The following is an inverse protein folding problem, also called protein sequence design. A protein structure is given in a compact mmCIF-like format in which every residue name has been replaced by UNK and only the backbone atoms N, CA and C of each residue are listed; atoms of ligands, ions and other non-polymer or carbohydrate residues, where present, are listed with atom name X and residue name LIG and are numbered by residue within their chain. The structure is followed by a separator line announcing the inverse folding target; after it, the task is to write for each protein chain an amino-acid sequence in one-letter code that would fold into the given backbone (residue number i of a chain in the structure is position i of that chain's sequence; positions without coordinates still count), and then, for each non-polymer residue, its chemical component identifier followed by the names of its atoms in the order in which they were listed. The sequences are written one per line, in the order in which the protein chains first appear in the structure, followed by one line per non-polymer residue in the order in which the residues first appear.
data_IF_937197904467
#
_entry.id   IF_937197904467
#
_cell.length_a   1.000
_cell.length_b   1.000
_cell.length_c   1.000
_cell.angle_alpha   90.00
_cell.angle_beta   90.00
_cell.angle_gamma   90.00
#
_symmetry.space_group_name_H-M   'P 1'
#
loop_
_entity.id
_entity.type
_entity.pdbx_description
1 polymer ?
#
# COMPACT_ATOMS: atom_id res chain seq x y z
N UNK A 1 -17.76 -10.03 38.16
CA UNK A 1 -16.16 -9.17 38.31
C UNK A 1 -15.33 -10.61 38.65
N UNK A 2 -14.43 -10.91 37.86
CA UNK A 2 -13.48 -11.74 38.07
C UNK A 2 -12.50 -10.61 37.86
N UNK A 3 -11.30 -11.21 38.90
CA UNK A 3 -10.39 -9.98 38.87
C UNK A 3 -8.96 -10.52 37.29
N UNK A 4 -9.09 -8.87 37.29
CA UNK A 4 -7.66 -9.13 35.76
C UNK A 4 -6.48 -9.15 37.17
N UNK A 5 -5.68 -9.81 36.32
CA UNK A 5 -4.16 -10.07 36.57
C UNK A 5 -3.76 -8.63 36.57
N UNK A 6 -3.01 -7.86 37.93
CA UNK A 6 -2.36 -6.78 37.58
C UNK A 6 -1.16 -6.56 36.65
N UNK A 7 -1.61 -6.15 35.10
CA UNK A 7 -0.47 -6.09 33.93
C UNK A 7 0.12 -4.73 34.19
N UNK A 8 0.97 -4.68 35.58
CA UNK A 8 2.09 -3.93 36.30
C UNK A 8 2.97 -5.01 36.29
N UNK A 9 4.29 -4.14 35.37
CA UNK A 9 5.34 -4.56 35.17
C UNK A 9 5.84 -5.65 35.59
N UNK A 10 5.95 -6.57 34.58
CA UNK A 10 7.20 -7.31 34.19
C UNK A 10 8.01 -8.03 32.84
N UNK A 11 7.29 -6.86 31.77
CA UNK A 11 7.99 -6.84 31.17
C UNK A 11 9.01 -6.07 31.10
N UNK A 12 10.02 -7.18 31.33
CA UNK A 12 12.08 -6.82 31.60
C UNK A 12 12.29 -5.85 30.58
N UNK A 13 12.65 -5.03 30.95
CA UNK A 13 13.55 -3.93 29.91
C UNK A 13 14.58 -4.49 29.61
N UNK A 14 15.18 -5.28 28.35
CA UNK A 14 16.37 -5.24 28.25
C UNK A 14 17.15 -3.88 28.04
N UNK A 15 17.79 -3.56 28.67
CA UNK A 15 18.88 -2.42 28.05
C UNK A 15 19.63 -3.52 27.45
N UNK A 16 19.94 -2.73 25.87
CA UNK A 16 21.05 -2.89 25.19
C UNK A 16 21.97 -2.16 26.01
N UNK A 17 22.77 -3.56 26.22
CA UNK A 17 24.16 -2.92 27.07
C UNK A 17 25.22 -3.43 25.59
N UNK A 18 25.22 -2.85 24.64
CA UNK A 18 25.98 -2.54 23.55
C UNK A 18 26.82 -3.66 23.13
N UNK A 19 27.06 -4.76 23.79
CA UNK A 19 28.04 -6.34 23.58
C UNK A 19 27.86 -7.50 23.49
N UNK A 20 26.69 -8.03 23.22
CA UNK A 20 26.32 -9.48 22.83
C UNK A 20 25.75 -9.06 21.53
N UNK A 21 25.63 -9.82 20.25
CA UNK A 21 25.18 -10.18 19.38
C UNK A 21 23.48 -9.37 18.79
N UNK A 22 24.68 -7.83 18.12
CA UNK A 22 23.73 -7.54 16.88
C UNK A 22 23.26 -8.72 16.03
N UNK A 23 24.02 -9.96 15.47
CA UNK A 23 22.98 -10.83 14.81
C UNK A 23 22.34 -11.24 15.14
N UNK A 24 21.81 -11.67 16.66
CA UNK A 24 20.73 -12.72 16.73
C UNK A 24 19.50 -11.84 16.65
N UNK A 25 19.65 -10.34 17.05
CA UNK A 25 18.22 -9.49 16.60
C UNK A 25 17.48 -10.10 15.93
N UNK A 26 18.09 -9.69 14.20
CA UNK A 26 16.86 -10.82 13.22
C UNK A 26 17.76 -11.69 12.07
N UNK A 27 18.63 -12.45 12.66
CA UNK A 27 18.48 -13.75 12.39
C UNK A 27 17.40 -14.94 11.96
N UNK A 28 16.92 -14.41 10.77
CA UNK A 28 15.70 -15.20 10.14
C UNK A 28 15.87 -17.06 9.90
N UNK A 29 15.28 -17.60 10.50
CA UNK A 29 15.71 -18.83 9.85
C UNK A 29 15.31 -19.26 8.46
N UNK A 30 15.88 -20.17 7.66
CA UNK A 30 15.29 -20.70 6.40
C UNK A 30 14.12 -21.22 6.95
N UNK A 31 12.77 -20.88 6.59
CA UNK A 31 11.71 -20.89 6.59
C UNK A 31 10.59 -20.42 7.32
N UNK A 32 11.43 -19.40 8.23
CA UNK A 32 10.40 -18.36 9.18
C UNK A 32 9.25 -17.34 8.54
N UNK A 33 8.96 -16.87 8.94
CA UNK A 33 7.55 -15.80 8.34
C UNK A 33 7.69 -14.59 9.83
N UNK A 34 8.78 -13.91 9.46
CA UNK A 34 8.39 -12.71 10.35
C UNK A 34 7.73 -11.54 10.14
N UNK A 35 7.04 -11.55 10.99
CA UNK A 35 5.70 -10.30 11.32
C UNK A 35 6.06 -8.88 11.45
N UNK A 36 5.92 -7.83 10.96
CA UNK A 36 6.33 -6.72 11.39
C UNK A 36 4.50 -5.88 11.78
N UNK A 37 4.62 -5.68 13.01
CA UNK A 37 3.30 -4.77 12.91
C UNK A 37 3.84 -3.03 13.33
N UNK A 38 3.43 -2.39 12.49
CA UNK A 38 3.66 -0.68 13.26
C UNK A 38 2.63 -0.40 13.99
N UNK A 39 2.48 0.42 15.32
CA UNK A 39 1.48 0.89 15.84
C UNK A 39 1.89 2.51 16.03
N UNK A 40 1.37 3.44 15.89
CA UNK A 40 1.27 4.68 15.74
C UNK A 40 0.88 5.10 17.29
N UNK A 41 1.23 6.16 17.80
CA UNK A 41 0.92 6.74 18.99
C UNK A 41 0.43 5.31 20.38
N UNK A 42 1.97 4.73 20.45
CA UNK A 42 1.74 3.80 21.32
C UNK A 42 1.43 3.98 22.98
N UNK A 43 1.82 5.17 23.39
CA UNK A 43 2.44 5.46 24.72
C UNK A 43 2.15 6.65 25.20
N UNK A 44 1.46 6.57 26.22
CA UNK A 44 0.56 7.59 26.99
C UNK A 44 1.49 8.46 27.37
N UNK A 45 0.79 9.99 27.80
CA UNK A 45 1.38 11.15 28.23
C UNK A 45 2.50 10.83 29.01
N UNK A 46 3.56 11.17 29.51
CA UNK A 46 4.26 11.10 30.94
C UNK A 46 3.39 12.35 32.09
N UNK A 47 2.86 10.87 33.31
CA UNK A 47 3.38 12.17 34.28
C UNK A 47 4.09 11.89 34.49
N UNK A 48 4.69 13.03 35.83
CA UNK A 48 5.71 13.90 36.03
C UNK A 48 6.58 13.42 36.90
N UNK A 49 6.25 12.14 37.18
CA UNK A 49 7.47 11.14 37.88
C UNK A 49 7.76 10.02 36.96
N UNK A 50 7.18 9.74 36.07
CA UNK A 50 7.63 8.51 35.42
C UNK A 50 8.94 8.65 34.00
N UNK A 51 10.26 8.15 34.23
CA UNK A 51 11.49 8.34 33.58
C UNK A 51 10.62 7.92 32.32
N UNK A 52 9.51 6.91 31.76
CA UNK A 52 9.06 6.50 30.35
C UNK A 52 7.79 6.58 30.28
N UNK A 53 7.54 6.55 29.31
CA UNK A 53 5.93 6.49 29.14
C UNK A 53 5.52 4.83 29.10
N UNK A 54 4.06 4.49 30.27
CA UNK A 54 4.00 3.62 29.36
C UNK A 54 2.95 3.35 28.34
N UNK A 55 2.85 1.77 27.75
CA UNK A 55 2.07 1.94 26.69
C UNK A 55 1.07 1.94 26.70
N UNK A 56 0.05 2.44 25.70
CA UNK A 56 -1.74 2.66 26.02
C UNK A 56 -2.53 1.49 26.37
N UNK A 57 -3.69 1.49 26.63
CA UNK A 57 -4.46 0.69 26.44
C UNK A 57 -4.55 0.08 25.24
N UNK A 58 -4.54 0.28 23.94
CA UNK A 58 -4.85 -0.36 22.90
C UNK A 58 -3.46 -0.63 22.35
N UNK A 59 -2.40 -1.15 22.90
CA UNK A 59 -1.69 -1.61 22.85
C UNK A 59 -1.42 -2.60 23.92
N UNK A 60 -1.86 -2.50 24.73
CA UNK A 60 -2.49 -3.35 25.41
C UNK A 60 -3.37 -4.48 25.55
N UNK A 61 -4.25 -3.79 24.59
CA UNK A 61 -5.37 -4.77 24.20
C UNK A 61 -4.77 -5.45 23.01
N UNK A 62 -4.14 -4.89 21.66
CA UNK A 62 -3.36 -5.74 21.10
C UNK A 62 -2.32 -6.92 21.70
N UNK A 63 -1.67 -7.04 22.35
CA UNK A 63 -0.90 -8.12 23.37
C UNK A 63 -2.03 -8.96 23.95
N UNK A 64 -3.35 -8.75 24.56
CA UNK A 64 -4.33 -9.93 25.19
C UNK A 64 -4.81 -10.35 23.82
N UNK A 65 -5.15 -9.79 22.60
CA UNK A 65 -5.78 -10.15 21.22
C UNK A 65 -4.72 -11.20 20.87
N UNK A 66 -3.37 -11.20 20.95
CA UNK A 66 -2.14 -11.93 20.56
C UNK A 66 -2.81 -13.50 21.14
N UNK A 67 -2.57 -13.47 22.38
CA UNK A 67 -2.97 -14.68 23.37
C UNK A 67 -3.86 -15.20 22.87
N UNK A 68 -5.64 -14.37 23.04
CA UNK A 68 -6.92 -15.19 22.39
C UNK A 68 -6.69 -15.67 21.13
N UNK A 69 -5.94 -14.82 20.33
CA UNK A 69 -5.52 -15.56 18.71
C UNK A 69 -4.91 -16.87 19.01
N UNK A 70 -4.23 -16.85 20.00
CA UNK A 70 -3.23 -18.28 20.05
C UNK A 70 -4.03 -19.34 20.66
N UNK A 71 -4.61 -18.99 21.62
CA UNK A 71 -5.52 -20.26 22.53
C UNK A 71 -6.47 -20.54 21.21
N UNK A 72 -6.99 -19.98 20.33
CA UNK A 72 -8.29 -19.72 19.81
C UNK A 72 -7.67 -20.95 18.05
N UNK A 73 -6.53 -20.60 17.47
CA UNK A 73 -5.96 -21.13 16.65
C UNK A 73 -5.33 -23.02 16.88
N UNK A 74 -4.79 -22.53 18.25
CA UNK A 74 -4.20 -24.38 18.39
C UNK A 74 -5.45 -25.04 19.65
N UNK A 75 -6.95 -24.47 19.48
CA UNK A 75 -7.38 -25.45 20.59
C UNK A 75 -7.30 -25.29 21.79
N UNK A 76 -6.59 -24.74 22.23
CA UNK A 76 -6.02 -24.81 23.99
C UNK A 76 -5.48 -23.66 24.87
N UNK A 77 -5.34 -23.18 25.68
CA UNK A 77 -4.73 -22.36 26.02
C UNK A 77 -3.51 -22.21 25.96
N UNK A 78 -2.51 -21.77 25.35
CA UNK A 78 -1.51 -20.78 25.17
C UNK A 78 -0.74 -20.28 25.59
N UNK A 79 -0.20 -20.13 26.84
CA UNK A 79 1.07 -19.01 27.48
C UNK A 79 1.68 -18.77 26.63
N UNK A 80 1.84 -17.54 25.57
CA UNK A 80 2.93 -17.05 25.22
C UNK A 80 3.29 -16.09 26.20
N UNK A 81 4.78 -15.79 26.13
CA UNK A 81 5.87 -15.05 26.69
C UNK A 81 4.91 -13.50 26.55
N UNK A 82 4.87 -12.54 27.56
CA UNK A 82 4.29 -11.05 26.97
C UNK A 82 5.35 -10.17 26.03
N UNK A 83 6.28 -10.85 25.63
CA UNK A 83 7.13 -10.45 24.42
C UNK A 83 8.55 -9.35 25.31
N UNK A 84 9.66 -9.45 24.65
CA UNK A 84 10.61 -8.86 24.88
C UNK A 84 10.27 -7.29 24.36
N UNK A 85 10.47 -6.53 25.02
CA UNK A 85 10.78 -4.75 25.00
C UNK A 85 11.80 -4.59 24.35
N UNK A 86 11.83 -4.03 23.88
CA UNK A 86 13.80 -2.89 23.65
C UNK A 86 13.05 -1.46 22.87
N UNK A 87 14.27 -1.02 22.91
CA UNK A 87 14.08 0.81 23.18
C UNK A 87 14.35 0.73 21.44
N UNK A 88 14.54 1.81 20.52
CA UNK A 88 14.65 2.13 19.79
C UNK A 88 14.50 4.07 19.62
N UNK A 89 15.11 4.54 18.57
CA UNK A 89 15.28 5.74 18.44
C UNK A 89 13.95 6.54 17.87
N UNK A 90 12.63 5.53 17.75
CA UNK A 90 11.41 6.13 17.68
C UNK A 90 10.38 5.91 18.59
N UNK A 91 10.87 5.18 19.64
CA UNK A 91 9.77 4.35 20.62
C UNK A 91 11.04 3.15 21.12
N UNK A 92 9.58 2.19 21.31
CA UNK A 92 10.09 0.92 21.44
C UNK A 92 9.62 -0.34 20.28
N UNK A 93 10.24 -1.28 20.37
CA UNK A 93 9.34 -2.72 19.98
C UNK A 93 9.26 -3.77 20.63
N UNK A 94 8.26 -4.44 20.70
CA UNK A 94 8.29 -5.76 21.62
C UNK A 94 8.01 -6.84 20.49
N UNK A 95 9.11 -7.61 20.89
CA UNK A 95 9.01 -9.10 19.98
C UNK A 95 8.88 -10.35 20.74
N UNK A 96 8.04 -11.57 20.05
CA UNK A 96 7.83 -11.95 20.58
C UNK A 96 7.94 -13.53 19.94
N UNK A 97 8.32 -14.81 20.40
CA UNK A 97 8.57 -15.86 19.40
C UNK A 97 7.36 -16.40 19.72
N UNK A 98 6.35 -16.97 18.37
CA UNK A 98 5.29 -17.27 17.95
C UNK A 98 5.89 -19.14 18.05
N UNK A 99 4.62 -20.11 18.68
CA UNK A 99 4.93 -21.08 18.49
C UNK A 99 5.55 -21.63 16.82
N UNK A 100 6.15 -22.72 16.01
CA UNK A 100 6.61 -23.06 15.65
C UNK A 100 8.33 -21.89 15.18
N UNK A 101 8.97 -20.69 15.67
CA UNK A 101 10.13 -20.09 15.89
C UNK A 101 9.73 -18.85 14.96
N UNK A 102 8.60 -19.03 14.27
CA UNK A 102 8.41 -17.46 13.83
C UNK A 102 8.40 -15.91 15.00
N UNK A 103 9.16 -14.79 14.39
CA UNK A 103 9.19 -13.70 15.39
C UNK A 103 8.03 -13.16 14.56
N UNK A 104 6.92 -12.02 15.81
CA UNK A 104 6.43 -11.65 15.56
C UNK A 104 7.01 -9.70 16.54
N UNK A 105 7.25 -8.70 15.49
CA UNK A 105 7.20 -7.71 15.98
C UNK A 105 6.92 -6.37 15.62
N UNK A 106 6.03 -5.84 16.96
CA UNK A 106 5.28 -4.53 16.90
C UNK A 106 6.24 -3.21 17.52
N UNK A 107 6.44 -2.99 16.28
CA UNK A 107 7.24 -1.52 16.69
C UNK A 107 5.79 -0.08 17.09
N UNK A 108 6.25 0.16 18.07
CA UNK A 108 5.51 1.07 18.92
C UNK A 108 6.66 2.69 18.73
N UNK A 109 5.42 3.43 18.34
CA UNK A 109 6.25 4.93 17.90
C UNK A 109 5.43 5.71 18.82
N UNK A 110 6.30 6.57 19.73
CA UNK A 110 5.99 7.91 20.47
C UNK A 110 6.33 8.89 19.50
N UNK A 111 5.17 9.94 20.18
CA UNK A 111 5.05 10.87 19.54
C UNK A 111 5.82 11.81 19.97
N UNK A 112 6.72 11.84 21.04
CA UNK A 112 7.25 12.48 21.26
C UNK A 112 8.93 12.87 20.61
N UNK A 113 9.11 11.91 19.94
CA UNK A 113 10.26 11.41 19.03
C UNK A 113 9.99 11.47 17.99
N UNK A 114 9.16 11.48 17.42
CA UNK A 114 8.42 11.42 16.03
C UNK A 114 7.45 12.35 15.91
N UNK A 115 7.01 13.27 14.73
CA UNK A 115 6.07 14.07 14.37
C UNK A 115 4.80 13.28 14.63
N UNK A 116 4.07 14.15 15.38
CA UNK A 116 2.71 14.31 15.49
C UNK A 116 2.07 13.92 14.49
N UNK A 117 0.55 13.11 14.73
CA UNK A 117 -0.56 13.17 13.94
C UNK A 117 0.21 12.51 11.51
N UNK A 118 1.64 12.18 12.07
CA UNK A 118 1.99 11.82 10.49
C UNK A 118 2.57 10.19 10.45
N UNK A 119 1.88 9.55 9.96
CA UNK A 119 1.87 8.12 9.89
C UNK A 119 3.39 8.22 8.84
N UNK A 120 3.93 6.95 9.13
CA UNK A 120 4.95 6.68 8.39
C UNK A 120 4.47 6.14 6.67
N UNK A 121 5.42 6.57 5.70
CA UNK A 121 4.73 6.04 4.70
C UNK A 121 5.30 4.39 4.46
N UNK A 122 4.27 3.81 3.39
CA UNK A 122 4.58 2.17 2.89
C UNK A 122 5.89 1.97 2.72
N UNK A 123 6.69 3.36 2.03
CA UNK A 123 7.85 2.97 1.27
C UNK A 123 8.71 3.53 2.31
N UNK A 124 8.80 3.83 3.52
CA UNK A 124 9.19 3.84 4.75
C UNK A 124 9.51 2.24 5.28
N UNK A 125 8.21 2.09 5.81
CA UNK A 125 8.40 0.71 6.36
C UNK A 125 9.32 -0.02 5.67
N UNK A 126 9.12 -0.30 4.20
CA UNK A 126 9.92 -1.39 3.32
C UNK A 126 11.26 -0.79 3.22
N UNK A 127 12.28 0.38 3.20
CA UNK A 127 13.14 0.76 3.48
C UNK A 127 13.47 0.11 3.96
N UNK A 128 13.42 0.25 5.67
CA UNK A 128 13.58 0.05 6.84
C UNK A 128 14.01 -1.38 7.40
N UNK A 129 12.76 -2.25 6.65
CA UNK A 129 12.74 -4.03 6.37
C UNK A 129 13.81 -3.81 5.64
N UNK A 130 13.99 -3.37 4.73
CA UNK A 130 14.97 -3.69 3.32
C UNK A 130 16.50 -3.33 3.33
N UNK A 131 16.58 -2.20 4.36
CA UNK A 131 18.33 -1.52 4.47
C UNK A 131 18.67 -2.67 5.51
N UNK A 132 17.81 -2.76 6.46
CA UNK A 132 18.10 -3.71 7.89
C UNK A 132 18.30 -5.52 7.54
N UNK A 133 17.16 -5.49 7.30
CA UNK A 133 17.16 -6.95 6.80
C UNK A 133 18.49 -7.68 5.67
N UNK A 134 18.53 -6.65 4.55
CA UNK A 134 18.98 -7.52 3.20
C UNK A 134 20.55 -6.86 3.61
N UNK A 135 20.54 -5.56 4.14
CA UNK A 135 21.78 -4.68 3.62
C UNK A 135 22.98 -4.55 4.59
N UNK A 136 22.22 -4.82 6.08
CA UNK A 136 23.16 -4.95 7.36
C UNK A 136 23.87 -6.31 7.78
N UNK A 137 22.93 -7.43 6.87
CA UNK A 137 23.34 -8.59 7.74
C UNK A 137 24.01 -9.35 6.44
N UNK A 138 24.31 -9.08 5.18
CA UNK A 138 25.07 -10.33 4.14
C UNK A 138 26.12 -9.20 3.07
N UNK A 139 26.96 -9.94 2.90
CA UNK A 139 28.04 -9.27 1.94
C UNK A 139 27.46 -9.40 0.49
N UNK A 140 28.08 -8.79 -0.08
CA UNK A 140 27.49 -8.39 -1.65
C UNK A 140 27.03 -9.22 -2.74
N UNK A 141 27.89 -10.63 -2.57
CA UNK A 141 27.34 -12.16 -3.53
C UNK A 141 26.18 -12.52 -2.48
N UNK A 142 26.09 -12.52 -1.05
CA UNK A 142 25.34 -13.01 -0.22
C UNK A 142 23.45 -11.54 -0.17
N UNK A 143 23.66 -10.67 -0.42
CA UNK A 143 23.06 -9.54 -0.95
C UNK A 143 21.91 -10.31 -1.68
N UNK A 144 22.49 -10.43 -2.88
CA UNK A 144 22.12 -11.26 -4.29
C UNK A 144 20.84 -12.21 -4.31
N UNK A 145 21.73 -13.27 -3.75
CA UNK A 145 21.19 -14.32 -3.32
C UNK A 145 20.20 -14.36 -2.32
N UNK A 146 20.04 -13.43 -1.41
CA UNK A 146 18.73 -13.13 -0.58
C UNK A 146 17.92 -12.68 -0.85
N UNK A 147 17.87 -11.80 -1.75
CA UNK A 147 17.01 -10.91 -2.96
C UNK A 147 16.27 -11.68 -3.58
N UNK A 148 16.72 -12.30 -4.25
CA UNK A 148 16.08 -13.47 -5.15
C UNK A 148 15.00 -14.19 -4.36
N UNK A 149 14.50 -15.10 -3.13
CA UNK A 149 14.47 -15.46 -2.32
C UNK A 149 13.24 -14.79 -1.34
N UNK A 150 13.78 -13.86 -1.03
CA UNK A 150 12.98 -12.73 0.37
C UNK A 150 11.82 -12.16 -0.44
N UNK A 151 10.50 -12.45 0.04
CA UNK A 151 8.90 -11.93 -0.43
C UNK A 151 8.72 -10.67 0.66
N UNK A 152 8.19 -9.68 0.62
CA UNK A 152 7.86 -8.71 1.57
C UNK A 152 6.48 -8.22 1.14
N UNK A 153 5.49 -9.23 1.89
CA UNK A 153 3.70 -8.92 1.97
C UNK A 153 3.63 -7.89 2.71
N UNK A 154 2.86 -6.91 2.42
CA UNK A 154 2.12 -5.67 2.75
C UNK A 154 1.14 -5.47 2.75
N UNK A 155 0.59 -5.47 4.13
CA UNK A 155 -1.69 -5.38 4.10
C UNK A 155 -1.96 -4.24 5.18
N UNK A 156 -2.85 -3.81 5.09
CA UNK A 156 -3.31 -2.94 6.06
C UNK A 156 -3.81 -3.71 7.48
N UNK A 157 -4.16 -3.18 8.28
CA UNK A 157 -4.55 -3.50 9.69
C UNK A 157 -5.89 -4.76 9.60
N UNK A 158 -7.35 -4.15 8.39
CA UNK A 158 -8.49 -4.65 7.96
C UNK A 158 -8.78 -5.33 6.88
N UNK A 159 -7.40 -5.56 6.45
CA UNK A 159 -7.51 -6.78 5.21
C UNK A 159 -7.65 -7.84 5.84
N UNK A 160 -8.41 -8.83 5.26
CA UNK A 160 -8.80 -10.37 5.53
C UNK A 160 -8.25 -10.47 4.27
N UNK A 161 -7.76 -12.13 4.61
CA UNK A 161 -7.02 -13.06 3.53
C UNK A 161 -7.05 -14.11 3.39
N UNK A 162 -7.55 -15.01 2.69
CA UNK A 162 -7.10 -16.56 2.84
C UNK A 162 -5.50 -17.01 2.62
N UNK A 163 -4.56 -17.96 3.48
CA UNK A 163 -3.75 -18.50 2.94
C UNK A 163 -3.58 -18.94 1.45
N UNK A 164 -4.23 -19.51 0.87
CA UNK A 164 -4.62 -19.58 -1.00
C UNK A 164 -3.99 -18.43 -1.38
N UNK A 165 -4.68 -17.13 -0.78
CA UNK A 165 -4.43 -15.93 -1.71
C UNK A 165 -2.92 -15.83 -1.55
N UNK A 166 -2.43 -15.69 -0.67
CA UNK A 166 -0.64 -15.48 -0.52
C UNK A 166 0.17 -16.38 -1.34
N UNK A 167 -0.44 -17.90 -1.67
CA UNK A 167 0.09 -18.66 -2.34
C UNK A 167 0.28 -17.98 -3.66
N UNK A 168 -1.06 -17.86 -4.20
CA UNK A 168 -1.56 -17.49 -5.44
C UNK A 168 -0.23 -16.17 -5.93
N UNK A 169 -0.29 -15.21 -4.86
CA UNK A 169 0.80 -14.16 -5.27
C UNK A 169 2.18 -14.30 -4.98
N UNK A 170 2.41 -15.71 -4.28
CA UNK A 170 4.06 -16.20 -4.59
C UNK A 170 4.21 -16.94 -6.45
N UNK A 171 3.09 -17.62 -6.31
CA UNK A 171 3.19 -18.48 -7.69
C UNK A 171 3.49 -17.42 -8.98
N UNK A 172 2.37 -16.13 -8.41
CA UNK A 172 2.36 -15.35 -9.86
C UNK A 172 3.79 -14.76 -9.57
N UNK A 173 4.52 -13.83 -8.93
CA UNK A 173 6.20 -12.97 -8.62
C UNK A 173 7.09 -14.60 -9.10
N UNK A 174 6.57 -15.69 -8.87
CA UNK A 174 7.71 -16.97 -9.59
C UNK A 174 7.72 -17.14 -11.03
N UNK A 175 6.30 -16.51 -11.89
CA UNK A 175 6.41 -17.21 -12.81
C UNK A 175 7.53 -15.98 -13.63
N UNK A 176 8.30 -15.36 -13.36
CA UNK A 176 9.26 -14.55 -14.32
C UNK A 176 10.02 -13.44 -12.91
N UNK A 177 11.05 -13.99 -13.73
CA UNK A 177 12.39 -12.90 -12.57
C UNK A 177 11.71 -11.32 -12.62
N UNK A 178 11.58 -10.96 -13.93
CA UNK A 178 10.71 -9.89 -13.97
C UNK A 178 9.68 -8.92 -13.35
N UNK A 179 8.80 -9.78 -13.20
CA UNK A 179 8.16 -9.47 -11.71
C UNK A 179 8.54 -9.01 -10.27
N UNK A 180 8.41 -7.92 -9.95
CA UNK A 180 9.14 -7.14 -9.06
C UNK A 180 7.87 -7.13 -7.70
N UNK A 181 6.67 -7.44 -8.60
CA UNK A 181 5.45 -6.97 -7.20
C UNK A 181 4.51 -7.56 -7.90
N UNK A 182 3.47 -8.27 -6.90
CA UNK A 182 2.29 -8.34 -7.08
C UNK A 182 0.95 -7.92 -6.14
N UNK A 183 0.08 -7.95 -6.29
CA UNK A 183 -1.07 -7.09 -5.29
C UNK A 183 -2.46 -8.49 -6.07
N UNK A 184 -3.00 -8.37 -4.56
CA UNK A 184 -4.54 -9.13 -4.72
C UNK A 184 -5.69 -8.55 -4.82
N UNK A 185 -6.44 -8.79 -5.47
CA UNK A 185 -8.23 -7.99 -5.75
C UNK A 185 -8.52 -7.55 -4.33
N UNK A 186 -8.54 -6.39 -4.14
CA UNK A 186 -9.61 -5.95 -3.07
C UNK A 186 -11.29 -5.81 -3.44
N UNK A 187 -11.62 -7.00 -2.69
CA UNK A 187 -12.78 -6.95 -2.48
C UNK A 187 -13.77 -5.74 -1.08
N UNK A 188 -14.28 -4.81 -1.46
CA UNK A 188 -15.45 -4.00 -0.16
C UNK A 188 -15.73 -4.98 0.86
N UNK A 189 -16.06 -4.65 1.83
CA UNK A 189 -16.88 -5.16 2.92
C UNK A 189 -17.68 -3.99 3.73
N UNK A 190 -19.21 -3.50 3.23
CA UNK A 190 -19.57 -3.03 3.72
C UNK A 190 -21.59 -3.12 3.45
N UNK A 191 -22.04 -2.11 3.92
CA UNK A 191 -23.21 -2.24 3.46
C UNK A 191 -23.87 -1.71 2.22
N UNK A 192 -25.02 -2.45 1.57
CA UNK A 192 -25.67 -2.96 0.17
C UNK A 192 -24.86 -1.60 -0.67
N UNK A 193 -24.66 -0.90 -0.68
CA UNK A 193 -25.10 1.07 -1.12
C UNK A 193 -23.87 0.90 -2.17
N UNK A 194 -22.46 0.10 -1.53
CA UNK A 194 -21.52 0.39 -2.56
C UNK A 194 -21.58 -0.44 -3.25
N UNK A 195 -21.62 -1.77 -3.27
CA UNK A 195 -22.28 -3.13 -4.36
C UNK A 195 -23.38 -2.76 -4.94
N UNK A 196 -23.73 -2.13 -4.72
CA UNK A 196 -24.85 -1.42 -5.45
C UNK A 196 -24.52 -0.73 -6.67
N UNK A 197 -23.45 0.24 -5.61
CA UNK A 197 -22.98 1.38 -6.91
C UNK A 197 -22.05 0.54 -8.19
N UNK A 198 -21.45 -0.37 -7.77
CA UNK A 198 -20.79 -0.91 -8.44
C UNK A 198 -22.10 -1.70 -9.29
N UNK A 199 -22.71 -2.36 -8.84
CA UNK A 199 -23.46 -2.73 -9.82
C UNK A 199 -24.60 -1.95 -11.02
N UNK A 200 -24.77 -0.75 -10.31
CA UNK A 200 -24.96 0.80 -11.14
C UNK A 200 -23.79 0.62 -12.35
N UNK A 201 -22.77 0.53 -11.74
CA UNK A 201 -21.75 0.40 -13.00
C UNK A 201 -21.92 -0.52 -14.08
N UNK A 202 -21.93 -1.70 -13.43
CA UNK A 202 -22.23 -2.81 -14.73
C UNK A 202 -23.46 -2.42 -15.42
N UNK A 203 -24.60 -2.01 -14.48
CA UNK A 203 -25.85 -1.99 -15.19
C UNK A 203 -25.86 -0.85 -16.54
N UNK A 204 -25.00 -0.46 -16.20
CA UNK A 204 -24.75 0.88 -17.07
C UNK A 204 -23.69 1.08 -18.23
N UNK A 205 -23.24 -0.38 -18.26
CA UNK A 205 -22.25 -1.12 -18.92
C UNK A 205 -21.07 -0.88 -19.03
N UNK A 206 -20.61 0.01 -18.06
CA UNK A 206 -19.25 -0.24 -17.63
C UNK A 206 -18.19 -1.83 -17.35
N UNK A 207 -17.26 -1.80 -17.67
CA UNK A 207 -16.23 -3.32 -17.93
C UNK A 207 -15.92 -2.53 -16.58
N UNK A 208 -15.76 -3.47 -15.58
CA UNK A 208 -14.99 -3.88 -14.14
C UNK A 208 -13.88 -4.61 -14.18
N UNK A 209 -12.59 -4.75 -14.27
CA UNK A 209 -11.44 -5.54 -14.78
C UNK A 209 -11.33 -5.59 -13.38
N UNK A 210 -10.65 -7.19 -13.37
CA UNK A 210 -9.82 -8.28 -12.12
C UNK A 210 -8.72 -8.83 -12.52
N UNK A 211 -7.89 -8.72 -11.04
CA UNK A 211 -7.04 -9.88 -11.47
C UNK A 211 -7.63 -11.33 -10.45
N UNK A 212 -8.14 -12.33 -11.22
CA UNK A 212 -9.09 -13.13 -10.62
C UNK A 212 -8.43 -13.98 -9.48
N UNK A 213 -6.86 -14.31 -9.27
CA UNK A 213 -6.82 -15.39 -8.70
C UNK A 213 -6.30 -14.93 -7.12
N UNK A 214 -6.52 -14.03 -6.53
CA UNK A 214 -5.97 -13.38 -5.09
C UNK A 214 -7.17 -12.50 -4.63
N UNK A 215 -7.48 -12.76 -3.57
CA UNK A 215 -8.65 -12.05 -2.87
C UNK A 215 -8.65 -12.04 -1.62
N UNK A 216 -8.02 -10.23 -1.59
CA UNK A 216 -8.22 -9.65 0.23
C UNK A 216 -9.84 -8.78 0.24
N UNK A 217 -9.89 -8.84 1.55
CA UNK A 217 -11.57 -8.02 1.77
C UNK A 217 -11.04 -6.76 2.78
N UNK A 218 -11.75 -5.74 2.22
CA UNK A 218 -11.18 -4.46 3.38
C UNK A 218 -12.75 -3.48 3.57
N UNK A 219 -12.59 -2.85 4.54
CA UNK A 219 -13.79 -2.05 4.96
C UNK A 219 -13.76 -1.06 4.43
N UNK A 220 -14.68 0.02 3.44
CA UNK A 220 -15.17 1.44 3.09
C UNK A 220 -15.61 2.11 3.95
N UNK A 221 -15.28 3.06 3.52
CA UNK A 221 -15.95 4.27 4.99
C UNK A 221 -17.49 4.59 4.52
N UNK A 222 -18.21 4.49 5.20
CA UNK A 222 -19.22 4.74 4.68
C UNK A 222 -20.19 6.17 5.37
N UNK A 223 -19.09 7.37 5.52
CA UNK A 223 -19.62 8.55 5.93
C UNK A 223 -18.75 8.94 4.78
N UNK A 224 -19.39 10.18 4.19
CA UNK A 224 -18.56 11.26 3.04
C UNK A 224 -17.40 11.93 3.59
N UNK A 225 -17.71 12.50 4.80
CA UNK A 225 -16.00 13.14 5.66
C UNK A 225 -15.26 12.32 5.47
N UNK A 226 -15.47 10.80 6.67
CA UNK A 226 -14.06 10.11 6.05
C UNK A 226 -13.88 9.59 4.86
N UNK A 227 -14.53 9.59 3.69
CA UNK A 227 -14.39 9.35 2.04
C UNK A 227 -13.21 10.47 1.62
N UNK A 228 -14.12 11.69 1.68
CA UNK A 228 -13.01 12.93 1.34
C UNK A 228 -12.06 12.73 2.07
N UNK A 229 -12.06 12.94 3.81
CA UNK A 229 -10.60 12.90 3.87
C UNK A 229 -9.74 11.76 3.31
N UNK A 230 -10.27 10.71 2.80
CA UNK A 230 -8.84 9.92 2.64
C UNK A 230 -8.95 10.07 1.18
N UNK A 231 -9.75 10.58 0.13
CA UNK A 231 -8.89 11.35 -0.74
C UNK A 231 -8.69 12.67 -0.91
N UNK A 232 -8.76 13.62 -0.33
CA UNK A 232 -7.63 14.10 -0.14
C UNK A 232 -6.21 13.87 0.31
N UNK A 233 -6.00 12.84 1.00
CA UNK A 233 -5.06 12.79 1.96
C UNK A 233 -4.03 11.90 0.30
N UNK A 234 -4.65 10.69 -0.31
CA UNK A 234 -4.26 10.33 -1.67
C UNK A 234 -4.11 11.55 -3.31
N UNK A 235 -4.87 12.20 -2.71
CA UNK A 235 -4.49 12.90 -4.83
C UNK A 235 -3.17 13.28 -4.48
N UNK A 236 -2.43 14.21 -3.78
CA UNK A 236 -1.22 14.91 -3.50
C UNK A 236 -0.35 13.59 -4.27
N UNK A 237 -0.56 12.30 -3.39
CA UNK A 237 0.53 11.36 -3.84
C UNK A 237 0.00 10.85 -5.48
N UNK A 238 -0.65 10.82 -5.66
CA UNK A 238 -1.22 9.79 -7.36
C UNK A 238 -0.95 10.85 -8.03
N UNK A 239 -1.05 12.52 -8.14
CA UNK A 239 -0.44 13.38 -8.59
C UNK A 239 1.18 13.68 -8.60
N UNK A 240 1.99 13.88 -7.77
CA UNK A 240 3.30 13.18 -7.90
C UNK A 240 4.10 11.69 -8.66
N UNK A 241 2.73 10.98 -8.36
CA UNK A 241 3.76 9.45 -8.85
C UNK A 241 3.18 9.76 -10.39
N UNK A 242 1.76 10.44 -11.04
CA UNK A 242 1.63 10.77 -12.33
C UNK A 242 3.07 12.02 -12.99
N UNK A 243 3.27 12.59 -12.14
CA UNK A 243 4.31 13.70 -12.75
C UNK A 243 5.80 13.01 -12.57
N UNK A 244 5.59 11.94 -11.90
CA UNK A 244 7.52 11.43 -11.96
C UNK A 244 7.56 10.33 -12.54
N UNK A 245 6.41 9.78 -13.66
CA UNK A 245 6.50 8.84 -14.53
C UNK A 245 6.04 9.80 -15.70
N UNK A 246 5.90 10.88 -15.64
CA UNK A 246 5.65 12.02 -17.03
C UNK A 246 6.88 12.91 -16.90
N UNK A 247 7.72 12.91 -15.89
CA UNK A 247 9.17 12.99 -15.93
C UNK A 247 10.31 12.77 -16.78
N UNK A 248 9.77 11.40 -17.48
CA UNK A 248 10.56 10.71 -18.50
C UNK A 248 10.18 11.36 -19.93
N UNK A 249 11.05 12.41 -20.39
CA UNK A 249 11.14 13.29 -21.35
C UNK A 249 10.64 12.58 -22.87
N UNK A 250 10.90 11.00 -22.54
CA UNK A 250 10.72 10.73 -24.40
C UNK A 250 9.04 10.45 -24.24
N UNK A 251 8.35 9.76 -22.89
CA UNK A 251 7.04 9.95 -22.75
C UNK A 251 5.98 11.27 -23.01
N UNK A 252 6.78 12.15 -22.39
CA UNK A 252 6.55 14.00 -22.55
C UNK A 252 5.93 13.65 -23.92
N UNK A 253 7.85 13.87 -25.02
CA UNK A 253 7.67 14.30 -26.41
C UNK A 253 6.57 13.23 -27.04
N UNK A 254 6.12 11.98 -26.67
CA UNK A 254 5.16 11.09 -27.05
C UNK A 254 3.75 11.39 -27.11
N UNK A 255 3.79 12.01 -26.22
CA UNK A 255 2.28 12.91 -25.39
C UNK A 255 2.29 14.43 -26.41
N UNK A 256 3.11 15.17 -26.13
CA UNK A 256 2.98 16.40 -26.91
C UNK A 256 2.87 16.16 -28.55
N UNK A 257 3.83 15.40 -29.22
CA UNK A 257 3.65 15.04 -30.60
C UNK A 257 2.16 14.59 -30.80
N UNK A 258 1.63 13.79 -30.06
CA UNK A 258 0.27 13.31 -30.20
C UNK A 258 -0.93 14.35 -30.15
N UNK A 259 -0.61 15.15 -29.15
CA UNK A 259 -1.49 16.61 -28.93
C UNK A 259 -1.33 17.08 -30.08
N UNK A 260 -0.27 17.71 -31.15
CA UNK A 260 0.04 18.52 -31.98
C UNK A 260 -0.19 18.12 -33.30
N UNK A 261 0.26 16.47 -33.45
CA UNK A 261 -0.48 16.10 -34.89
C UNK A 261 -1.67 16.18 -35.45
N UNK A 262 -2.65 16.24 -34.97
CA UNK A 262 -3.82 16.66 -35.52
C UNK A 262 -4.25 18.04 -35.51
N UNK A 263 -3.61 18.83 -34.74
CA UNK A 263 -3.56 20.72 -35.20
C UNK A 263 -2.54 21.00 -36.32
N UNK A 264 -1.79 20.19 -36.70
CA UNK A 264 -0.73 20.47 -38.01
C UNK A 264 -1.72 20.18 -38.97
N UNK A 265 -1.89 19.02 -38.71
CA UNK A 265 -2.96 18.53 -40.04
C UNK A 265 -4.14 19.35 -40.30
N UNK A 266 -5.06 19.62 -39.35
CA UNK A 266 -5.88 20.66 -39.65
C UNK A 266 -5.35 21.95 -39.93
N UNK A 267 -4.58 22.78 -39.55
CA UNK A 267 -3.67 24.30 -39.77
C UNK A 267 -2.93 23.66 -41.88
N UNK A 268 -2.97 22.87 -41.94
CA UNK A 268 -1.98 22.43 -42.99
C UNK A 268 -3.41 22.45 -44.15
N UNK A 269 -4.80 21.84 -43.58
CA UNK A 269 -5.82 21.66 -44.73
C UNK A 269 -6.26 23.12 -44.83
N UNK A 270 -6.52 23.66 -43.71
CA UNK A 270 -6.75 24.92 -43.80
C UNK A 270 -5.89 26.29 -44.70
N UNK A 271 -4.69 25.78 -44.79
CA UNK A 271 -4.10 26.57 -45.90
C UNK A 271 -4.27 26.19 -47.09
N UNK A 272 -4.26 24.82 -47.19
CA UNK A 272 -4.55 23.99 -48.47
C UNK A 272 -5.78 24.59 -49.67
N UNK A 273 -6.84 24.94 -48.48
CA UNK A 273 -7.86 25.32 -49.11
C UNK A 273 -7.78 26.40 -49.22
N UNK A 274 -6.88 27.53 -48.14
CA UNK A 274 -6.97 29.49 -48.46
C UNK A 274 -6.49 29.25 -49.90
N UNK A 275 -5.15 28.34 -50.49
CA UNK A 275 -4.34 28.75 -51.57
C UNK A 275 -4.95 28.33 -53.23
N UNK A 276 -5.35 26.95 -52.82
CA UNK A 276 -5.84 26.19 -53.81
C UNK A 276 -7.21 26.80 -54.23
N UNK A 277 -8.21 27.30 -53.54
CA UNK A 277 -9.42 28.71 -54.10
C UNK A 277 -9.52 29.64 -53.74
N UNK A 278 -8.32 30.71 -55.20
CA UNK A 278 -8.99 31.63 -54.84
C UNK A 278 -10.56 32.29 -55.00
N UNK A 279 -10.83 33.11 -53.56
CA UNK A 279 -12.21 33.19 -53.73
C UNK A 279 -12.72 32.93 -52.25
N UNK A 280 -12.58 32.13 -51.71
CA UNK A 280 -13.19 31.84 -50.65
C UNK A 280 -12.35 32.56 -49.40
N UNK A 281 -13.36 33.32 -48.51
CA UNK A 281 -13.07 33.76 -47.57
C UNK A 281 -12.51 32.93 -45.87
N UNK A 282 -11.49 33.68 -45.42
CA UNK A 282 -10.66 32.82 -44.16
C UNK A 282 -11.78 31.66 -43.75
N UNK A 283 -13.01 32.74 -42.78
CA UNK A 283 -13.97 31.88 -42.27
C UNK A 283 -14.74 31.14 -42.76
N UNK A 284 -15.16 31.19 -44.09
CA UNK A 284 -15.60 29.64 -45.01
C UNK A 284 -14.66 28.76 -44.85
N UNK A 285 -13.42 28.61 -45.38
CA UNK A 285 -12.43 27.55 -45.10
C UNK A 285 -12.26 27.03 -43.58
N UNK A 286 -12.63 27.83 -42.61
CA UNK A 286 -12.22 27.13 -40.77
C UNK A 286 -13.60 26.46 -40.73
N UNK A 287 -14.83 26.83 -41.75
CA UNK A 287 -16.13 25.85 -41.19
C UNK A 287 -15.62 25.22 -42.08
N UNK A 288 -15.37 24.57 -43.19
CA UNK A 288 -15.35 23.37 -44.34
C UNK A 288 -14.59 22.42 -44.09
N UNK A 289 -13.72 23.38 -42.88
CA UNK A 289 -12.13 22.11 -42.49
C UNK A 289 -12.59 21.43 -41.39
N UNK A 290 -13.85 21.96 -40.13
CA UNK A 290 -14.46 21.94 -39.17
C UNK A 290 -15.62 20.72 -39.16
N UNK A 291 -15.99 20.67 -40.20
CA UNK A 291 -17.34 19.69 -40.93
C UNK A 291 -16.95 18.44 -40.80
N UNK A 292 -15.76 17.71 -41.45
CA UNK A 292 -15.40 16.35 -41.51
C UNK A 292 -14.35 16.03 -40.05
N UNK A 293 -14.18 17.08 -39.24
CA UNK A 293 -13.85 16.86 -37.61
C UNK A 293 -15.10 16.38 -36.54
N UNK A 294 -15.94 17.30 -36.72
CA UNK A 294 -17.56 17.02 -36.11
C UNK A 294 -18.18 16.00 -36.95
N UNK A 295 -18.32 15.40 -37.55
CA UNK A 295 -18.67 14.16 -38.46
C UNK A 295 -17.66 12.69 -38.02
N UNK A 296 -16.71 13.48 -37.61
CA UNK A 296 -15.58 12.18 -37.29
C UNK A 296 -15.67 12.09 -35.50
N UNK A 297 -15.80 12.80 -34.89
CA UNK A 297 -16.47 13.20 -33.53
C UNK A 297 -17.88 12.79 -33.17
N UNK A 298 -18.80 13.16 -34.39
CA UNK A 298 -20.53 12.10 -34.06
C UNK A 298 -19.97 10.47 -34.56
N UNK A 299 -19.26 10.12 -35.59
CA UNK A 299 -19.16 8.69 -35.60
C UNK A 299 -18.36 7.93 -34.68
N UNK A 300 -17.48 8.80 -33.63
CA UNK A 300 -16.80 7.77 -32.74
C UNK A 300 -17.74 7.93 -31.46
N UNK A 301 -18.39 8.84 -31.41
CA UNK A 301 -19.30 9.06 -30.42
C UNK A 301 -20.94 7.96 -30.27
N UNK A 302 -20.85 7.90 -31.69
CA UNK A 302 -22.10 6.64 -32.00
C UNK A 302 -21.88 5.52 -33.00
N UNK A 303 -20.74 4.89 -32.82
CA UNK A 303 -20.20 4.14 -33.41
C UNK A 303 -20.20 2.63 -32.08
N UNK A 304 -20.71 1.87 -31.93
CA UNK A 304 -21.11 0.65 -31.54
C UNK A 304 -20.13 0.08 -30.97
N UNK A 305 -19.03 0.13 -29.90
CA UNK A 305 -18.14 -0.75 -29.59
C UNK A 305 -17.91 -1.78 -30.02
N UNK A 306 -17.05 -2.10 -31.25
CA UNK A 306 -17.22 -4.25 -31.37
C UNK A 306 -16.42 -4.75 -30.24
N UNK A 307 -16.77 -5.62 -29.95
CA UNK A 307 -16.66 -6.38 -28.29
C UNK A 307 -15.78 -7.28 -29.08
N UNK A 308 -13.91 -6.95 -28.91
CA UNK A 308 -12.78 -8.02 -29.05
C UNK A 308 -12.63 -8.40 -27.66
#
# INVERSE_FOLDING_TARGET
MQDLPDIKTKTTIVQDNGGKNKRDMFSYGSGTIPTHVFIEDAFDPLDGEETYPNVNIHVETFIKCIYMAGSCIYGRDIKLDDGYMYRTPYGARINWILPGGNKLIAHLKDKTKIRFNRRWTQVMYMNYIFKWCIHENHGELGKKAALENTYILTLDADVQFKPEDVRNLIRRMNKSKLIGAACGRIHPLGRDEIRWLCTMLVKQGWKIEYCDDSHAYTYVPEEFKSLYNQRRRWIPSTLANILDVLRNWQKMFMFVSTLLKPGTIFMTIFGAIIVGFDGISPWLSLILNLIPVGLFVLMTLYSPAEKQ
#
